data_IF_490025461907
#
_entry.id   IF_490025461907
#
_cell.length_a   1.000
_cell.length_b   1.000
_cell.length_c   1.000
_cell.angle_alpha   90.00
_cell.angle_beta   90.00
_cell.angle_gamma   90.00
#
_symmetry.space_group_name_H-M   'P 1'
#
loop_
_entity.id
_entity.type
_entity.pdbx_description
1 polymer ?
#
# COMPACT_ATOMS: atom_id res chain seq x y z
N UNK A 1 3.60 10.27 -6.07
CA UNK A 1 4.76 9.28 -6.31
C UNK A 1 4.30 7.82 -6.20
N UNK A 2 4.91 6.55 -5.99
CA UNK A 2 4.52 5.76 -5.88
C UNK A 2 3.96 5.41 -4.32
N UNK A 3 4.80 5.67 -3.27
CA UNK A 3 4.60 6.00 -2.05
C UNK A 3 3.05 6.11 -1.56
N UNK A 4 2.27 7.47 -2.26
CA UNK A 4 0.96 7.98 -2.27
C UNK A 4 0.06 6.55 -2.59
N UNK A 5 0.28 5.57 -3.53
CA UNK A 5 -0.37 4.74 -4.13
C UNK A 5 -0.27 3.63 -3.25
N UNK A 6 0.71 3.58 -2.60
CA UNK A 6 0.62 2.08 -1.32
C UNK A 6 -0.32 2.76 -0.27
N UNK A 7 0.33 4.12 0.16
CA UNK A 7 -0.77 4.30 1.72
C UNK A 7 -2.21 4.27 1.11
N UNK A 8 -2.56 4.91 0.25
CA UNK A 8 -4.31 4.74 -0.79
C UNK A 8 -4.58 3.35 -0.10
N UNK A 9 -3.93 2.29 -0.93
CA UNK A 9 -4.40 0.93 -0.94
C UNK A 9 -4.59 0.27 0.77
N UNK A 10 -3.41 1.02 1.21
CA UNK A 10 -2.90 -0.04 2.59
C UNK A 10 -3.70 0.79 3.23
N UNK A 11 -4.10 1.73 3.35
CA UNK A 11 -5.30 2.64 3.97
C UNK A 11 -6.70 2.01 4.00
N UNK A 12 -7.09 2.22 2.72
CA UNK A 12 -8.50 1.74 2.28
C UNK A 12 -8.22 0.05 2.52
N UNK A 13 -7.87 -0.53 2.41
CA UNK A 13 -8.26 -2.11 2.69
C UNK A 13 -7.60 -2.07 4.66
N UNK A 14 -7.01 -1.46 5.34
CA UNK A 14 -6.57 -1.55 6.50
C UNK A 14 -8.02 -1.17 7.30
N UNK A 15 -8.81 -0.05 7.15
CA UNK A 15 -9.70 0.34 7.73
C UNK A 15 -11.19 -0.43 7.58
N UNK A 16 -11.39 -0.92 6.70
CA UNK A 16 -12.60 -1.95 6.94
C UNK A 16 -12.42 -3.34 7.28
N UNK A 17 -11.10 -3.49 7.06
CA UNK A 17 -10.83 -5.09 7.77
C UNK A 17 -10.60 -4.75 9.12
N UNK A 18 -10.69 -3.62 9.42
CA UNK A 18 -10.35 -3.05 11.24
C UNK A 18 -11.79 -2.96 11.79
N UNK A 19 -12.25 -2.52 11.11
CA UNK A 19 -13.86 -2.45 11.70
C UNK A 19 -14.75 -3.48 11.42
N UNK A 20 -14.69 -4.54 10.51
CA UNK A 20 -14.87 -5.87 10.38
C UNK A 20 -14.22 -6.65 11.45
N UNK A 21 -13.38 -6.37 11.65
CA UNK A 21 -12.61 -7.66 12.77
C UNK A 21 -13.33 -6.84 14.46
N UNK A 22 -13.45 -5.92 14.59
CA UNK A 22 -13.66 -4.91 16.05
C UNK A 22 -15.13 -5.46 15.88
N UNK A 23 -15.88 -5.16 15.03
CA UNK A 23 -17.44 -5.45 15.31
C UNK A 23 -17.79 -7.06 15.32
N UNK A 24 -16.96 -8.12 14.32
CA UNK A 24 -17.40 -9.21 14.43
C UNK A 24 -16.85 -10.25 15.85
N UNK A 25 -15.72 -9.45 16.00
CA UNK A 25 -14.97 -10.64 16.87
C UNK A 25 -14.32 -10.12 18.48
N UNK A 26 -14.18 -8.73 18.11
CA UNK A 26 -13.80 -7.64 19.16
C UNK A 26 -12.72 -8.56 20.27
N UNK A 27 -11.14 -8.69 19.29
CA UNK A 27 -10.17 -9.32 19.86
C UNK A 27 -9.50 -8.25 21.00
N UNK A 28 -8.79 -8.43 21.98
CA UNK A 28 -8.09 -7.78 22.69
C UNK A 28 -7.58 -6.48 22.11
N UNK A 29 -7.35 -5.11 22.68
CA UNK A 29 -6.95 -3.99 21.92
C UNK A 29 -5.41 -4.41 21.90
N UNK A 30 -4.81 -4.75 22.33
CA UNK A 30 -3.17 -5.05 22.03
C UNK A 30 -3.41 -5.99 21.18
N UNK A 31 -3.81 -7.52 20.76
CA UNK A 31 -3.98 -8.54 20.20
C UNK A 31 -4.33 -7.98 18.47
N UNK A 32 -5.39 -6.77 18.54
CA UNK A 32 -5.92 -6.19 17.55
C UNK A 32 -4.89 -5.00 16.96
N UNK A 33 -3.88 -4.38 17.61
CA UNK A 33 -3.11 -3.00 17.52
C UNK A 33 -1.83 -3.59 16.62
N UNK A 34 -1.53 -4.89 17.60
CA UNK A 34 -0.54 -5.52 17.15
C UNK A 34 -0.22 -6.63 15.75
N UNK A 35 -1.43 -6.72 15.72
CA UNK A 35 -1.72 -7.36 13.98
C UNK A 35 -1.82 -7.14 13.26
N UNK A 36 -2.59 -5.52 13.20
CA UNK A 36 -2.58 -4.57 12.19
C UNK A 36 -1.75 -3.90 11.84
N UNK A 37 -0.75 -3.54 13.08
CA UNK A 37 0.72 -3.44 12.59
C UNK A 37 1.10 -3.95 12.02
N UNK A 38 1.32 -4.94 12.31
CA UNK A 38 2.42 -5.91 11.41
C UNK A 38 2.04 -6.21 10.27
N UNK A 39 0.75 -6.32 9.51
CA UNK A 39 -0.50 -6.30 8.56
C UNK A 39 -0.10 -5.05 7.87
N UNK A 40 -0.21 -4.09 8.46
CA UNK A 40 0.33 -2.56 7.49
C UNK A 40 1.60 -2.51 7.53
N UNK A 41 2.33 -2.56 8.04
CA UNK A 41 4.24 -2.70 7.33
C UNK A 41 4.54 -3.12 6.94
N UNK A 42 4.13 -4.76 6.87
CA UNK A 42 4.22 -5.91 5.93
C UNK A 42 3.61 -5.80 4.66
N UNK A 43 2.57 -5.52 4.27
CA UNK A 43 2.01 -4.59 3.39
C UNK A 43 2.54 -3.80 2.79
N UNK A 44 2.97 -2.81 3.22
CA UNK A 44 3.41 -1.40 2.91
C UNK A 44 4.73 -2.02 1.85
N UNK A 45 5.80 -2.94 3.20
CA UNK A 45 7.30 -3.09 2.37
C UNK A 45 7.05 -3.89 1.04
N UNK A 46 5.27 -4.51 1.07
CA UNK A 46 5.65 -5.70 -0.43
C UNK A 46 4.96 -4.71 -1.36
N UNK A 47 3.93 -4.26 -1.35
CA UNK A 47 3.41 -3.25 -2.46
C UNK A 47 4.27 -2.00 -2.61
N UNK A 48 5.27 -1.40 -2.38
CA UNK A 48 6.55 -0.27 -2.24
C UNK A 48 7.11 -1.05 -3.64
N UNK A 49 8.14 -1.95 -3.81
CA UNK A 49 8.69 -2.38 -4.55
C UNK A 49 7.46 -2.29 -5.93
N UNK A 50 6.49 -3.06 -6.08
CA UNK A 50 5.80 -3.77 -6.78
C UNK A 50 5.11 -2.14 -7.63
N UNK A 51 4.40 -1.36 -6.64
CA UNK A 51 3.57 -0.31 -6.98
C UNK A 51 4.66 1.09 -7.97
N UNK A 52 5.96 0.70 -7.06
CA UNK A 52 7.57 1.23 -8.13
C UNK A 52 7.22 0.84 -9.54
N UNK A 53 7.44 -0.71 -9.62
CA UNK A 53 7.86 -0.95 -11.24
C UNK A 53 5.98 -0.78 -11.89
N UNK A 54 5.24 -0.94 -11.50
CA UNK A 54 3.41 -0.58 -12.14
C UNK A 54 3.58 0.91 -12.65
N UNK A 55 4.29 1.99 -11.85
CA UNK A 55 4.06 3.71 -12.23
C UNK A 55 5.53 3.45 -13.32
N UNK A 56 6.63 2.96 -13.59
CA UNK A 56 7.42 3.41 -14.66
C UNK A 56 6.98 2.60 -15.57
N UNK A 57 6.35 1.00 -15.82
CA UNK A 57 5.84 0.49 -17.08
C UNK A 57 4.54 1.36 -17.17
N UNK A 58 3.92 2.10 -16.44
CA UNK A 58 2.93 2.64 -16.73
C UNK A 58 3.31 4.40 -17.36
N UNK A 59 4.24 4.38 -16.74
CA UNK A 59 4.87 5.80 -17.81
C UNK A 59 5.65 5.54 -18.82
N UNK A 60 6.21 4.63 -18.98
CA UNK A 60 6.69 4.05 -20.42
C UNK A 60 5.42 3.81 -21.33
N UNK A 61 4.60 3.04 -20.85
CA UNK A 61 3.84 2.78 -22.21
C UNK A 61 3.24 3.94 -22.36
N UNK A 62 2.76 4.91 -21.72
CA UNK A 62 1.91 6.33 -21.75
C UNK A 62 2.94 7.38 -22.75
N UNK A 63 4.17 7.18 -22.52
CA UNK A 63 5.15 7.75 -23.63
C UNK A 63 5.60 8.73 -23.02
N UNK A 64 5.12 8.98 -21.25
CA UNK A 64 5.31 10.43 -20.58
C UNK A 64 7.32 10.40 -20.21
N UNK A 65 7.31 11.53 -21.49
CA UNK A 65 8.95 11.74 -21.42
C UNK A 65 9.50 11.99 -20.10
N UNK A 66 10.03 11.10 -19.68
CA UNK A 66 11.01 11.12 -18.61
C UNK A 66 12.19 10.31 -18.33
N UNK A 67 12.69 9.73 -19.35
CA UNK A 67 13.59 8.91 -19.82
C UNK A 67 14.52 9.03 -21.28
N UNK A 68 14.29 10.48 -21.54
CA UNK A 68 14.90 10.93 -22.49
C UNK A 68 16.61 11.12 -22.26
N UNK A 69 17.97 10.48 -22.46
CA UNK A 69 19.04 11.17 -22.81
C UNK A 69 19.14 12.88 -22.58
N UNK A 70 19.86 13.44 -21.57
CA UNK A 70 20.10 14.86 -22.14
C UNK A 70 20.89 14.68 -23.14
N UNK A 71 20.40 15.42 -24.20
CA UNK A 71 21.81 15.81 -25.24
C UNK A 71 22.01 17.03 -24.36
#
# INVERSE_FOLDING_TARGET
GPAYLTILIVGHLMAPLLHVMFVNFRPDPLVLATTFTIGCVGLSLYLLPRLKGAVVAFQWARRMHGFGTAD
#
